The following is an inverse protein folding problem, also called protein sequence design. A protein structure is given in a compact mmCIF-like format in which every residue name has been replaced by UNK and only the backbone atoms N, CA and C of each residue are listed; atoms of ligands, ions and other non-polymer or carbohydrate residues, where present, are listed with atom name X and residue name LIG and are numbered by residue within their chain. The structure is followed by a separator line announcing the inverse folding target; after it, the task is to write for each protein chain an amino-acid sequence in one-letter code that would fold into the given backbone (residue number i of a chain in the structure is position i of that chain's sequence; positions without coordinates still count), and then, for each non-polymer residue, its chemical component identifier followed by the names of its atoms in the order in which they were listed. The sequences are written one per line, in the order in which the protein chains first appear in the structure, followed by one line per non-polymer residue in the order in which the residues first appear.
data_IF_821881376847
#
_entry.id   IF_821881376847
#
_cell.length_a   1.000
_cell.length_b   1.000
_cell.length_c   1.000
_cell.angle_alpha   90.00
_cell.angle_beta   90.00
_cell.angle_gamma   90.00
#
_symmetry.space_group_name_H-M   'P 1'
#
loop_
_entity.id
_entity.type
_entity.pdbx_description
1 polymer ?
#
# COMPACT_ATOMS: atom_id res chain seq x y z
N UNK A 1 -51.04 23.16 -2.95
CA UNK A 1 -50.15 21.59 -3.97
C UNK A 1 -48.27 21.27 -3.49
N UNK A 2 -48.84 20.40 -2.55
CA UNK A 2 -47.35 19.57 -2.05
C UNK A 2 -46.89 18.61 -2.85
N UNK A 3 -45.80 19.30 -3.31
CA UNK A 3 -44.97 18.07 -4.15
C UNK A 3 -44.22 17.30 -3.23
N UNK A 4 -44.35 15.46 -3.17
CA UNK A 4 -43.96 14.75 -2.22
C UNK A 4 -42.76 14.64 -3.44
N UNK A 5 -41.57 14.65 -2.95
CA UNK A 5 -40.29 14.09 -3.69
C UNK A 5 -40.20 12.82 -2.98
N UNK A 6 -40.84 11.53 -3.63
CA UNK A 6 -40.20 10.17 -3.21
C UNK A 6 -38.49 9.68 -3.62
N UNK A 7 -37.93 10.01 -2.36
CA UNK A 7 -36.36 9.27 -2.39
C UNK A 7 -36.34 8.01 -2.65
N UNK A 8 -36.26 7.96 -3.71
CA UNK A 8 -35.45 6.40 -4.87
C UNK A 8 -34.31 6.08 -4.00
N UNK A 9 -34.36 5.87 -3.14
CA UNK A 9 -32.75 4.87 -2.37
C UNK A 9 -33.06 3.88 -3.75
N UNK A 10 -32.13 4.13 -4.48
CA UNK A 10 -30.88 2.95 -5.22
C UNK A 10 -30.08 2.43 -4.34
N UNK A 11 -30.54 1.40 -3.43
CA UNK A 11 -29.59 0.27 -3.04
C UNK A 11 -28.68 0.18 -4.30
N UNK A 12 -27.24 0.45 -4.92
CA UNK A 12 -26.41 -0.66 -5.64
C UNK A 12 -26.47 -1.98 -4.71
N UNK A 13 -27.37 -2.65 -5.50
CA UNK A 13 -27.34 -3.96 -5.22
C UNK A 13 -25.69 -4.62 -6.16
N UNK A 14 -24.67 -4.46 -5.74
CA UNK A 14 -23.95 -5.88 -5.36
C UNK A 14 -24.61 -6.98 -5.06
N UNK A 15 -24.39 -7.78 -7.14
CA UNK A 15 -24.65 -8.74 -6.63
C UNK A 15 -23.66 -10.15 -6.22
N UNK A 16 -24.02 -9.76 -5.04
CA UNK A 16 -23.39 -11.01 -4.17
C UNK A 16 -24.37 -12.05 -3.99
N UNK A 17 -24.22 -13.23 -4.02
CA UNK A 17 -25.26 -14.53 -3.87
C UNK A 17 -24.85 -14.56 -2.24
N UNK A 18 -26.12 -14.13 -1.68
CA UNK A 18 -26.92 -14.49 -0.76
C UNK A 18 -26.71 -16.06 -0.02
N UNK A 19 -25.79 -16.34 0.79
CA UNK A 19 -26.11 -17.47 1.89
C UNK A 19 -25.58 -17.53 2.93
N UNK A 20 -26.17 -17.72 4.23
CA UNK A 20 -25.93 -17.94 5.73
C UNK A 20 -24.96 -17.86 6.30
N UNK A 21 -25.58 -17.18 7.58
CA UNK A 21 -24.65 -17.62 8.92
C UNK A 21 -24.69 -19.13 9.35
N UNK A 22 -23.49 -19.75 9.53
CA UNK A 22 -23.11 -20.49 10.57
C UNK A 22 -21.66 -20.36 11.14
N UNK A 23 -21.75 -20.65 12.25
CA UNK A 23 -21.15 -20.56 13.29
C UNK A 23 -19.60 -21.36 13.28
N UNK A 24 -18.49 -20.80 14.15
CA UNK A 24 -17.53 -21.40 14.50
C UNK A 24 -16.80 -22.53 13.69
N UNK A 25 -15.25 -22.24 13.57
CA UNK A 25 -14.13 -23.50 13.56
C UNK A 25 -13.44 -23.61 12.42
N UNK A 26 -12.18 -23.81 12.73
CA UNK A 26 -11.22 -24.01 11.26
C UNK A 26 -11.61 -24.47 10.04
N UNK A 27 -11.91 -24.30 9.11
CA UNK A 27 -11.77 -25.57 8.25
C UNK A 27 -12.01 -25.09 6.86
N UNK A 28 -11.25 -25.21 6.11
CA UNK A 28 -10.68 -25.27 4.57
C UNK A 28 -12.10 -24.99 4.01
N UNK A 29 -12.46 -23.99 3.32
CA UNK A 29 -14.24 -23.85 2.39
C UNK A 29 -14.13 -24.35 1.69
N UNK A 30 -14.86 -25.85 1.12
CA UNK A 30 -14.61 -26.27 0.05
C UNK A 30 -15.67 -25.85 -1.25
N UNK A 31 -16.44 -24.71 -0.44
CA UNK A 31 -17.40 -23.94 -1.99
C UNK A 31 -16.69 -23.08 -2.82
N UNK A 32 -15.77 -22.37 -2.24
CA UNK A 32 -14.91 -21.99 -3.53
C UNK A 32 -14.66 -22.89 -4.47
N UNK A 33 -14.88 -24.33 -4.33
CA UNK A 33 -13.92 -25.12 -5.89
C UNK A 33 -15.58 -25.52 -6.48
N UNK A 34 -16.67 -25.06 -6.03
CA UNK A 34 -17.75 -25.38 -6.69
C UNK A 34 -18.44 -24.18 -7.57
N UNK A 35 -18.33 -23.20 -8.07
CA UNK A 35 -18.59 -22.65 -8.92
C UNK A 35 -17.79 -21.73 -9.76
N UNK A 36 -18.14 -21.53 -10.74
CA UNK A 36 -17.10 -21.58 -12.00
C UNK A 36 -16.41 -19.88 -11.58
N UNK A 37 -16.98 -18.81 -11.20
CA UNK A 37 -16.68 -17.58 -9.93
C UNK A 37 -15.69 -17.92 -8.92
N UNK A 38 -16.22 -18.80 -8.48
CA UNK A 38 -15.46 -19.20 -7.07
C UNK A 38 -14.09 -19.99 -7.03
N UNK A 39 -14.00 -20.90 -8.29
CA UNK A 39 -12.09 -21.56 -8.83
C UNK A 39 -11.74 -19.96 -9.40
N UNK A 40 -11.95 -19.53 -10.21
CA UNK A 40 -11.55 -18.28 -10.42
C UNK A 40 -10.32 -17.91 -9.29
N UNK A 41 -12.05 -17.21 -8.19
CA UNK A 41 -11.10 -16.22 -7.23
C UNK A 41 -10.28 -17.24 -6.37
N UNK A 42 -10.63 -18.25 -6.16
CA UNK A 42 -9.69 -18.97 -5.33
C UNK A 42 -8.37 -19.27 -6.34
N UNK A 43 -8.04 -19.59 -7.68
CA UNK A 43 -6.95 -19.54 -8.55
C UNK A 43 -5.63 -18.06 -8.59
N UNK A 44 -6.92 -16.90 -8.05
CA UNK A 44 -6.22 -15.65 -7.89
C UNK A 44 -5.65 -15.38 -6.46
N UNK A 45 -6.52 -16.25 -5.64
CA UNK A 45 -6.04 -16.18 -4.18
C UNK A 45 -4.70 -17.12 -3.63
N UNK A 46 -4.44 -17.92 -4.35
CA UNK A 46 -3.60 -18.97 -4.64
C UNK A 46 -2.34 -18.13 -5.19
N UNK A 47 -2.49 -18.21 -6.53
CA UNK A 47 -1.48 -16.36 -7.16
C UNK A 47 -1.15 -15.54 -6.39
N UNK A 48 -1.77 -14.69 -5.45
CA UNK A 48 -1.47 -13.46 -5.05
C UNK A 48 -0.70 -14.26 -4.14
N UNK A 49 -0.95 -14.72 -3.01
CA UNK A 49 -0.27 -15.24 -1.72
C UNK A 49 1.17 -15.96 -2.36
N UNK A 50 1.28 -16.41 -3.43
CA UNK A 50 2.23 -17.05 -3.89
C UNK A 50 3.18 -16.29 -4.06
N UNK A 51 3.01 -15.37 -5.00
CA UNK A 51 3.77 -14.01 -5.88
C UNK A 51 4.49 -13.18 -4.36
N UNK A 52 3.32 -13.03 -3.10
CA UNK A 52 3.55 -12.40 -1.78
C UNK A 52 4.74 -12.90 -1.32
N UNK A 53 5.03 -14.51 -1.05
CA UNK A 53 5.42 -15.51 -0.66
C UNK A 53 7.66 -15.44 -1.35
N UNK A 54 6.88 -15.31 -2.43
CA UNK A 54 8.36 -15.27 -3.20
C UNK A 54 8.87 -14.00 -3.25
N UNK A 55 8.21 -12.99 -3.29
CA UNK A 55 8.61 -11.59 -3.17
C UNK A 55 9.66 -11.52 -1.78
N UNK A 56 9.07 -11.67 -0.76
CA UNK A 56 9.38 -11.36 0.37
C UNK A 56 10.37 -12.37 1.17
N UNK A 57 10.16 -13.86 0.60
CA UNK A 57 10.34 -15.02 1.35
C UNK A 57 9.70 -15.31 2.77
N UNK A 58 8.87 -14.64 2.83
CA UNK A 58 7.62 -14.87 4.19
C UNK A 58 6.10 -14.72 3.88
N UNK A 59 5.34 -15.36 4.59
CA UNK A 59 3.65 -14.22 4.32
C UNK A 59 3.02 -13.82 5.19
N UNK A 60 3.90 -13.32 6.67
CA UNK A 60 3.50 -12.88 7.70
C UNK A 60 4.71 -11.77 8.27
N UNK A 61 4.39 -10.71 8.51
CA UNK A 61 4.67 -10.01 10.06
C UNK A 61 5.93 -9.14 8.90
N UNK A 62 6.49 -9.46 7.32
CA UNK A 62 7.49 -8.34 6.99
C UNK A 62 7.13 -7.29 7.15
N UNK A 63 8.60 -6.33 7.37
CA UNK A 63 8.73 -5.01 7.50
C UNK A 63 9.17 -4.20 6.41
N UNK A 64 8.62 -3.56 5.92
CA UNK A 64 9.12 -2.80 4.46
C UNK A 64 9.47 -1.12 5.07
N UNK A 65 10.48 -0.62 5.00
CA UNK A 65 11.23 0.66 5.37
C UNK A 65 10.44 1.33 4.42
N UNK A 66 9.85 2.62 4.70
CA UNK A 66 10.27 3.43 3.52
C UNK A 66 10.59 4.75 3.56
N UNK A 67 11.07 4.98 2.68
CA UNK A 67 12.00 5.90 2.46
C UNK A 67 11.59 7.35 1.92
N UNK A 68 11.57 8.46 2.45
CA UNK A 68 11.04 9.54 2.05
C UNK A 68 12.05 10.92 1.45
N UNK A 69 11.75 10.61 0.07
CA UNK A 69 12.75 11.13 -1.02
C UNK A 69 12.54 12.66 -0.59
N UNK A 70 13.66 13.61 -0.49
CA UNK A 70 13.46 14.93 -0.58
C UNK A 70 13.13 15.53 -1.48
N UNK A 71 12.70 16.40 -1.84
CA UNK A 71 11.71 17.21 -2.09
C UNK A 71 12.61 17.99 -3.74
N UNK A 72 11.30 17.37 -4.62
CA UNK A 72 12.14 17.19 -6.44
C UNK A 72 12.05 18.33 -6.94
N UNK A 73 13.04 18.63 -7.96
CA UNK A 73 13.10 19.50 -9.22
C UNK A 73 11.18 19.90 -9.55
N UNK A 74 10.52 20.93 -9.17
CA UNK A 74 9.70 21.00 -9.44
C UNK A 74 8.26 21.33 -8.65
N UNK A 75 8.72 20.89 -7.45
CA UNK A 75 8.22 21.20 -6.30
C UNK A 75 8.58 22.33 -5.48
N UNK A 76 7.38 23.34 -4.95
CA UNK A 76 7.90 24.54 -4.27
C UNK A 76 9.16 24.41 -3.19
N UNK A 77 9.42 23.61 -2.91
CA UNK A 77 10.89 22.91 -1.95
C UNK A 77 11.68 22.38 -2.46
N UNK A 78 11.76 22.19 -3.52
CA UNK A 78 12.93 21.79 -4.52
C UNK A 78 14.12 22.82 -4.59
N UNK A 79 15.36 22.44 -3.82
CA UNK A 79 16.80 22.90 -3.92
C UNK A 79 17.73 22.61 -4.05
N UNK A 80 17.89 20.65 -3.86
CA UNK A 80 18.93 20.41 -3.92
C UNK A 80 18.72 19.36 -5.78
N UNK A 81 20.30 19.10 -5.99
CA UNK A 81 20.66 18.66 -7.39
C UNK A 81 19.80 17.20 -7.26
N UNK A 82 19.58 16.17 -8.46
CA UNK A 82 19.60 15.19 -8.21
C UNK A 82 20.49 14.03 -7.61
N UNK A 83 21.87 14.54 -7.91
CA UNK A 83 22.96 13.43 -6.95
C UNK A 83 22.64 13.56 -5.80
N UNK A 84 22.51 14.74 -4.96
CA UNK A 84 22.19 14.92 -3.72
C UNK A 84 21.02 14.38 -3.06
N UNK A 85 19.71 13.97 -4.12
CA UNK A 85 18.71 13.34 -3.33
C UNK A 85 19.00 11.86 -3.39
N UNK A 86 19.20 11.49 -4.58
CA UNK A 86 19.64 10.15 -4.84
C UNK A 86 20.44 9.32 -3.89
N UNK A 87 21.68 10.25 -3.20
CA UNK A 87 22.79 9.60 -2.09
C UNK A 87 21.72 9.94 -0.95
N UNK A 88 21.12 10.82 -0.50
CA UNK A 88 20.28 10.64 0.50
C UNK A 88 19.33 9.58 0.92
N UNK A 89 18.56 9.02 -0.62
CA UNK A 89 17.60 8.01 -0.69
C UNK A 89 19.03 6.61 -0.15
N UNK A 90 20.07 7.22 -1.55
CA UNK A 90 20.69 5.34 -0.95
C UNK A 90 21.17 5.36 0.48
N UNK A 91 21.74 6.75 1.22
CA UNK A 91 22.24 6.67 2.70
C UNK A 91 20.65 5.98 3.63
N UNK A 92 19.11 5.90 3.77
CA UNK A 92 18.55 5.71 3.73
C UNK A 92 18.03 3.75 3.42
N UNK A 93 18.32 4.24 2.56
CA UNK A 93 18.47 2.55 1.65
C UNK A 93 19.32 2.06 2.56
N UNK A 94 20.50 1.99 2.51
CA UNK A 94 21.93 1.10 2.99
C UNK A 94 20.93 0.84 4.45
N UNK A 95 20.83 1.95 5.52
CA UNK A 95 20.71 1.99 7.08
C UNK A 95 19.53 0.59 7.37
N UNK A 96 18.32 0.80 6.01
CA UNK A 96 17.49 -0.17 6.34
C UNK A 96 17.93 -1.64 6.16
N UNK A 97 18.93 -1.59 5.12
CA UNK A 97 19.43 -2.60 4.44
C UNK A 97 20.25 -3.68 5.86
N UNK A 98 21.48 -2.51 6.05
CA UNK A 98 22.25 -3.20 7.03
C UNK A 98 21.19 -3.53 9.25
N UNK A 99 20.11 -2.59 8.90
CA UNK A 99 19.20 -3.84 9.94
C UNK A 99 18.45 -4.48 10.09
N UNK A 100 18.32 -4.93 8.83
CA UNK A 100 17.84 -6.39 8.35
C UNK A 100 16.21 -6.29 7.80
N UNK A 101 15.91 -4.72 7.17
CA UNK A 101 14.22 -4.91 6.95
C UNK A 101 14.23 -5.66 5.70
N UNK A 102 13.05 -6.43 5.76
CA UNK A 102 12.61 -7.19 4.36
C UNK A 102 12.24 -6.99 2.87
N UNK A 103 12.52 -5.40 3.01
CA UNK A 103 12.04 -4.90 1.99
C UNK A 103 11.97 -2.94 1.73
N UNK A 104 11.73 -2.66 0.72
CA UNK A 104 11.80 -1.22 1.06
C UNK A 104 10.51 -0.20 0.17
N UNK A 105 10.04 0.82 0.48
CA UNK A 105 9.45 1.77 -0.60
C UNK A 105 9.95 2.92 -0.38
N UNK A 106 9.83 3.49 -2.10
CA UNK A 106 10.45 4.73 -2.42
C UNK A 106 9.28 6.11 -2.48
N UNK A 107 8.71 7.00 -1.65
CA UNK A 107 8.25 8.10 -1.75
C UNK A 107 8.31 9.15 -1.90
N UNK A 108 7.56 10.23 -2.54
CA UNK A 108 7.81 11.67 -2.62
C UNK A 108 7.07 12.39 -1.64
N UNK A 109 7.03 11.89 -0.76
CA UNK A 109 6.72 12.79 0.76
C UNK A 109 6.75 13.92 0.66
N UNK A 110 8.28 14.65 -0.19
CA UNK A 110 8.63 16.10 0.46
C UNK A 110 7.91 16.96 -1.03
N UNK A 111 7.00 16.48 -1.68
CA UNK A 111 6.88 17.34 -2.57
C UNK A 111 5.48 18.44 -2.38
N UNK A 112 5.56 18.41 -1.30
CA UNK A 112 4.25 19.00 -0.59
C UNK A 112 4.67 20.58 -1.40
N UNK A 113 3.70 21.63 -1.93
CA UNK A 113 1.84 20.53 -1.75
C UNK A 113 1.66 19.73 -2.87
N UNK A 114 0.97 18.52 -2.34
CA UNK A 114 0.69 17.27 -3.67
C UNK A 114 -0.17 17.86 -4.89
N UNK A 115 0.20 17.14 -6.03
CA UNK A 115 -0.74 17.51 -7.44
C UNK A 115 -1.54 16.23 -7.98
N UNK A 116 -3.22 16.23 -7.98
CA UNK A 116 -3.73 15.30 -8.82
C UNK A 116 -3.01 15.34 -9.96
N UNK A 117 -2.45 16.26 -10.43
CA UNK A 117 -1.25 16.09 -12.05
C UNK A 117 0.39 15.98 -11.80
N UNK A 118 0.91 14.66 -11.46
CA UNK A 118 1.82 14.66 -11.79
C UNK A 118 3.01 14.63 -13.13
N UNK A 119 3.58 15.89 -12.92
CA UNK A 119 4.09 16.49 -14.46
C UNK A 119 5.15 15.21 -14.51
N UNK A 120 5.70 15.40 -15.97
CA UNK A 120 6.92 14.20 -16.74
C UNK A 120 8.11 14.28 -15.57
N UNK A 121 8.49 15.45 -15.16
CA UNK A 121 9.63 15.46 -14.36
C UNK A 121 9.21 14.51 -12.62
N UNK A 122 8.45 14.50 -12.09
CA UNK A 122 8.27 13.61 -11.39
C UNK A 122 8.85 12.38 -11.65
N UNK A 123 8.20 11.78 -12.82
CA UNK A 123 8.66 10.50 -13.37
C UNK A 123 10.38 10.45 -13.07
N UNK A 124 10.04 11.29 -14.00
CA UNK A 124 11.97 10.92 -14.45
C UNK A 124 12.50 11.22 -13.27
N UNK A 125 12.62 12.21 -12.08
CA UNK A 125 13.38 12.33 -10.97
C UNK A 125 13.42 10.88 -9.80
N UNK A 126 12.12 10.51 -9.80
CA UNK A 126 11.69 8.96 -9.15
C UNK A 126 12.27 7.81 -9.96
N UNK A 127 12.94 7.56 -11.07
CA UNK A 127 13.06 6.91 -11.59
C UNK A 127 14.47 7.15 -11.79
N UNK A 128 15.19 7.91 -11.23
CA UNK A 128 16.55 8.36 -11.39
C UNK A 128 17.11 8.05 -9.87
N UNK A 129 16.05 8.02 -8.63
CA UNK A 129 16.16 7.64 -6.93
C UNK A 129 15.81 6.10 -7.57
N UNK A 130 14.86 5.52 -7.97
CA UNK A 130 14.71 4.24 -7.42
C UNK A 130 15.89 3.69 -8.31
N UNK A 131 16.45 3.55 -9.43
CA UNK A 131 17.42 3.44 -10.10
C UNK A 131 18.78 2.71 -9.19
N UNK A 132 19.28 4.28 -8.38
CA UNK A 132 20.20 4.15 -7.29
C UNK A 132 19.66 3.44 -6.34
N UNK A 133 18.43 3.60 -5.67
CA UNK A 133 18.22 2.14 -4.48
C UNK A 133 18.41 0.78 -5.01
N UNK A 134 17.67 0.89 -6.46
CA UNK A 134 17.90 -0.48 -6.72
C UNK A 134 19.65 -1.32 -6.63
N UNK A 135 20.13 0.05 -7.32
CA UNK A 135 21.57 -0.42 -6.93
C UNK A 135 22.33 -0.90 -5.94
N UNK A 136 22.09 0.21 -4.90
CA UNK A 136 22.64 0.02 -3.31
C UNK A 136 21.97 -1.00 -2.87
N UNK A 137 20.39 -1.65 -3.24
CA UNK A 137 19.84 -2.57 -2.86
C UNK A 137 19.67 -3.99 -3.39
N UNK A 138 20.16 -4.53 -4.14
CA UNK A 138 19.87 -5.49 -5.26
C UNK A 138 19.03 -6.15 -5.24
N UNK A 139 19.39 -7.20 -3.90
CA UNK A 139 18.61 -8.22 -3.01
C UNK A 139 17.33 -8.08 -2.16
N UNK A 140 17.04 -6.68 -2.17
CA UNK A 140 15.79 -6.15 -1.41
C UNK A 140 14.45 -6.23 -2.06
N UNK A 141 13.45 -6.54 -1.56
CA UNK A 141 12.24 -6.65 -2.64
C UNK A 141 11.88 -4.63 -2.40
N UNK A 142 11.86 -3.91 -3.29
CA UNK A 142 11.48 -2.53 -3.65
C UNK A 142 10.63 -2.20 -4.52
N UNK A 143 9.60 -1.43 -3.82
CA UNK A 143 8.68 -0.82 -4.76
C UNK A 143 8.46 0.98 -4.59
N UNK A 144 7.66 1.66 -5.27
CA UNK A 144 7.57 2.70 -5.36
C UNK A 144 6.28 3.33 -5.36
N UNK A 145 5.83 4.63 -4.61
CA UNK A 145 4.77 5.43 -4.42
C UNK A 145 5.06 6.89 -4.73
N UNK A 146 4.13 7.44 -5.85
CA UNK A 146 4.01 8.02 -5.94
C UNK A 146 2.76 9.20 -5.79
N UNK A 147 2.83 10.34 -5.03
CA UNK A 147 1.86 11.28 -4.55
C UNK A 147 1.68 12.18 -5.46
N UNK A 148 0.32 12.39 -5.81
CA UNK A 148 -1.09 12.22 -5.07
C UNK A 148 -1.62 10.74 -6.23
N UNK A 149 -2.03 9.73 -5.84
CA UNK A 149 -2.91 8.75 -6.85
C UNK A 149 -2.23 8.73 -8.25
N UNK A 150 -0.41 8.98 -7.99
CA UNK A 150 -0.07 9.07 -9.77
C UNK A 150 0.78 7.42 -10.17
N UNK A 151 -0.56 6.95 -10.18
CA UNK A 151 0.12 4.89 -10.00
C UNK A 151 -0.08 4.49 -11.04
N UNK A 152 0.08 5.54 -12.50
CA UNK A 152 0.51 4.70 -13.46
C UNK A 152 2.00 5.44 -13.66
N UNK A 153 2.17 6.40 -13.20
CA UNK A 153 3.78 6.90 -13.26
C UNK A 153 4.49 5.82 -12.27
N UNK A 154 3.95 5.97 -10.83
CA UNK A 154 4.48 4.41 -9.95
C UNK A 154 4.44 3.63 -10.83
N UNK A 155 3.96 2.58 -11.39
CA UNK A 155 3.65 1.84 -12.38
C UNK A 155 5.15 1.48 -12.97
N UNK A 156 5.00 3.02 -14.04
CA UNK A 156 6.21 3.09 -15.13
C UNK A 156 7.69 2.87 -14.66
N UNK A 157 8.07 4.08 -13.20
CA UNK A 157 8.58 4.34 -12.94
C UNK A 157 9.49 2.67 -11.55
N UNK A 158 8.51 1.93 -11.75
CA UNK A 158 8.65 0.86 -11.16
C UNK A 158 9.25 -0.21 -12.31
N UNK A 159 8.91 -0.28 -13.45
CA UNK A 159 9.09 -1.05 -14.55
C UNK A 159 10.57 -0.38 -14.94
N UNK A 160 10.48 0.62 -14.64
CA UNK A 160 12.19 1.01 -15.64
C UNK A 160 13.10 1.03 -14.68
N UNK A 161 12.79 0.71 -13.57
CA UNK A 161 13.83 1.04 -12.17
C UNK A 161 14.13 -0.38 -11.59
N UNK A 162 13.36 -1.55 -12.18
CA UNK A 162 13.26 -2.72 -11.87
C UNK A 162 13.01 -3.52 -10.43
N UNK A 163 11.80 -2.39 -10.29
CA UNK A 163 11.08 -2.67 -8.39
C UNK A 163 9.87 -3.57 -8.75
N UNK A 164 10.18 -4.27 -7.87
CA UNK A 164 8.91 -5.28 -7.48
C UNK A 164 7.44 -5.08 -7.43
N UNK A 165 7.22 -3.78 -6.64
CA UNK A 165 5.79 -3.27 -6.44
C UNK A 165 5.39 -2.07 -6.59
N UNK A 166 4.31 -1.90 -6.41
CA UNK A 166 3.95 -0.16 -6.19
C UNK A 166 2.98 -0.39 -5.25
N UNK A 167 2.78 0.91 -4.24
CA UNK A 167 1.67 1.42 -3.58
C UNK A 167 0.24 2.36 -4.33
N UNK A 168 -0.75 2.03 -4.71
CA UNK A 168 -1.54 2.94 -5.04
C UNK A 168 -2.61 3.05 -4.26
N UNK A 169 -2.92 4.49 -4.95
CA UNK A 169 -4.02 5.21 -4.11
C UNK A 169 -5.18 5.41 -5.03
N UNK A 170 -6.12 5.87 -3.97
CA UNK A 170 -7.07 5.65 -5.21
C UNK A 170 -7.83 5.29 -5.87
N UNK A 171 -7.50 2.91 -5.73
CA UNK A 171 -7.48 2.06 -6.74
C UNK A 171 -9.03 1.52 -6.16
N UNK A 172 -9.79 1.68 -5.75
CA UNK A 172 -11.71 1.53 -5.53
C UNK A 172 -11.91 2.57 -4.84
N UNK A 173 -13.60 3.16 -5.13
CA UNK A 173 -14.07 4.30 -4.70
C UNK A 173 -13.58 5.76 -4.42
N UNK A 174 -14.32 6.76 -4.86
CA UNK A 174 -13.78 7.87 -5.15
C UNK A 174 -13.93 8.51 -3.38
N UNK A 175 -13.03 9.41 -2.84
CA UNK A 175 -13.00 9.95 -1.57
C UNK A 175 -12.58 11.23 -2.11
N UNK A 176 -12.22 12.22 -1.17
CA UNK A 176 -11.86 13.49 -1.01
C UNK A 176 -10.78 13.78 0.00
N UNK A 177 -9.44 13.67 -0.83
CA UNK A 177 -7.98 14.03 -0.22
C UNK A 177 -8.23 15.58 -0.02
N UNK A 178 -6.58 15.77 0.62
CA UNK A 178 -6.33 17.06 0.50
C UNK A 178 -5.99 18.46 -0.58
N UNK A 179 -5.80 17.20 -2.11
CA UNK A 179 -5.78 17.77 -2.84
C UNK A 179 -6.77 17.83 -3.79
N UNK A 180 -8.15 17.11 -3.31
CA UNK A 180 -9.32 17.25 -3.54
C UNK A 180 -9.81 16.27 -4.03
N UNK A 181 -11.15 15.84 -4.57
CA UNK A 181 -11.57 14.42 -5.11
C UNK A 181 -10.84 13.55 -6.16
N UNK A 182 -10.37 12.51 -5.23
CA UNK A 182 -9.93 11.16 -5.90
C UNK A 182 -10.96 10.43 -6.98
N UNK A 183 -11.12 9.93 -7.66
CA UNK A 183 -11.44 8.83 -8.34
C UNK A 183 -11.11 7.59 -8.66
N UNK A 184 -12.02 7.02 -8.58
CA UNK A 184 -11.04 5.29 -8.48
C UNK A 184 -10.37 5.22 -9.50
N UNK A 185 -9.33 3.87 -9.41
CA UNK A 185 -8.27 4.33 -11.16
C UNK A 185 -7.80 2.47 -11.63
N UNK A 186 -8.39 1.94 -10.88
CA UNK A 186 -8.10 0.81 -11.14
C UNK A 186 -8.15 0.14 -12.43
N UNK A 187 -9.05 0.25 -13.23
CA UNK A 187 -9.02 -0.35 -14.35
C UNK A 187 -8.02 0.58 -15.65
N UNK A 188 -7.90 1.75 -15.31
CA UNK A 188 -7.08 2.36 -16.26
C UNK A 188 -5.77 2.08 -15.54
N UNK A 189 -5.51 1.87 -14.14
CA UNK A 189 -4.47 1.14 -13.94
C UNK A 189 -3.78 -0.32 -14.30
N UNK A 190 -4.70 -1.03 -14.36
CA UNK A 190 -4.38 -2.43 -14.56
C UNK A 190 -4.60 -2.55 -16.10
N UNK A 191 -5.01 -1.64 -16.97
CA UNK A 191 -4.48 -2.26 -18.32
C UNK A 191 -3.85 -1.50 -18.94
N UNK A 192 -2.77 -0.31 -18.14
CA UNK A 192 -1.31 0.16 -18.15
C UNK A 192 -0.49 -0.67 -17.90
N UNK A 193 -0.82 -1.08 -16.85
CA UNK A 193 0.01 -2.29 -16.52
C UNK A 193 0.76 -3.96 -17.75
N UNK A 194 -0.36 -3.94 -18.51
CA UNK A 194 -0.57 -4.71 -19.05
C UNK A 194 0.10 -4.30 -20.36
N UNK A 195 -0.74 -3.03 -20.82
CA UNK A 195 0.68 -2.34 -22.03
C UNK A 195 1.41 -2.18 -22.09
N UNK A 196 2.62 -2.02 -20.59
CA UNK A 196 3.88 -1.59 -20.50
C UNK A 196 4.37 -3.34 -20.20
N UNK A 197 4.10 -4.39 -20.13
CA UNK A 197 4.87 -5.17 -19.93
C UNK A 197 4.92 -5.10 -18.57
N UNK A 198 4.46 -5.10 -17.23
CA UNK A 198 4.51 -4.67 -16.17
C UNK A 198 3.89 -5.67 -15.28
N UNK A 199 3.42 -6.35 -15.48
CA UNK A 199 1.91 -7.52 -14.25
C UNK A 199 3.11 -8.39 -13.50
N UNK A 200 4.10 -8.43 -13.54
CA UNK A 200 5.23 -9.16 -12.67
C UNK A 200 5.63 -7.88 -11.39
N UNK A 201 5.14 -6.55 -11.94
CA UNK A 201 5.18 -5.72 -10.78
C UNK A 201 3.60 -5.73 -9.96
N UNK A 202 4.08 -6.16 -8.64
CA UNK A 202 2.76 -6.25 -7.82
C UNK A 202 2.05 -4.90 -7.55
N UNK A 203 0.83 -5.25 -7.08
CA UNK A 203 -0.29 -3.29 -7.24
C UNK A 203 -0.32 -3.73 -5.59
N UNK A 204 -0.28 -2.93 -4.66
CA UNK A 204 -0.72 -2.94 -2.98
C UNK A 204 -1.66 -1.42 -2.67
N UNK A 205 -2.77 -1.78 -2.40
CA UNK A 205 -3.52 -0.83 -2.67
C UNK A 205 -4.06 -0.32 -1.68
N UNK A 206 -3.90 0.79 -1.33
CA UNK A 206 -4.99 1.55 0.06
C UNK A 206 -6.51 1.42 0.15
N UNK A 207 -6.79 1.14 1.17
CA UNK A 207 -8.25 1.07 1.49
C UNK A 207 -8.67 1.99 2.69
N UNK A 208 -9.15 2.88 2.49
CA UNK A 208 -10.09 4.02 3.24
C UNK A 208 -8.59 4.72 3.44
N UNK A 209 -7.59 5.58 2.91
CA UNK A 209 -6.65 5.80 2.60
C UNK A 209 -6.71 6.85 4.49
N UNK A 210 -5.61 7.28 5.00
CA UNK A 210 -5.39 8.57 5.79
C UNK A 210 -5.72 9.42 4.91
N UNK A 211 -5.69 11.02 5.93
CA UNK A 211 -5.40 12.29 4.92
C UNK A 211 -6.62 11.90 3.86
N UNK A 212 -7.99 11.59 3.92
CA UNK A 212 -9.03 11.79 3.18
C UNK A 212 -10.10 11.51 4.14
N UNK A 213 -11.25 11.99 3.20
CA UNK A 213 -12.62 12.19 3.80
C UNK A 213 -13.54 10.05 3.14
N UNK A 214 -13.71 10.39 3.64
CA UNK A 214 -14.30 8.85 3.23
C UNK A 214 -15.91 9.39 2.83
N UNK A 215 -16.64 10.39 3.45
CA UNK A 215 -18.07 10.39 3.28
C UNK A 215 -18.75 9.99 2.25
N UNK A 216 -18.29 10.08 1.19
CA UNK A 216 -19.36 9.93 -0.06
C UNK A 216 -19.67 8.22 -0.16
N UNK A 217 -18.62 7.58 1.00
CA UNK A 217 -18.53 5.91 0.69
C UNK A 217 -18.73 5.46 2.37
N UNK A 218 -19.59 6.32 3.09
CA UNK A 218 -19.67 6.10 4.93
C UNK A 218 -20.18 4.74 4.84
N UNK A 219 -21.29 4.61 4.06
CA UNK A 219 -22.25 3.31 4.34
C UNK A 219 -21.13 1.66 3.79
N UNK A 220 -20.22 1.68 2.57
CA UNK A 220 -19.07 1.20 2.73
C UNK A 220 -18.37 0.82 3.91
N UNK A 221 -18.22 -0.57 4.36
CA UNK A 221 -17.26 -0.62 5.59
C UNK A 221 -16.08 -0.97 4.66
N UNK A 222 -15.16 -0.77 5.79
CA UNK A 222 -13.47 -1.18 5.11
C UNK A 222 -13.26 -2.91 4.65
N UNK A 223 -13.57 -3.66 4.89
CA UNK A 223 -14.20 -4.88 4.93
C UNK A 223 -14.93 -5.08 3.64
N UNK A 224 -15.77 -4.49 3.28
CA UNK A 224 -16.34 -4.14 1.79
C UNK A 224 -15.41 -3.30 0.86
N UNK A 225 -14.77 -2.50 1.05
CA UNK A 225 -13.82 -1.79 0.46
C UNK A 225 -12.63 -3.01 0.09
N UNK A 226 -12.23 -4.03 0.85
CA UNK A 226 -11.28 -4.80 1.00
C UNK A 226 -11.69 -5.85 -0.15
N UNK A 227 -12.63 -6.12 -0.19
CA UNK A 227 -13.44 -7.38 -1.10
C UNK A 227 -13.62 -6.58 -2.62
N UNK A 228 -13.87 -5.44 -2.42
CA UNK A 228 -13.95 -4.52 -3.93
C UNK A 228 -12.61 -4.27 -4.49
N UNK A 229 -11.41 -4.10 -3.93
CA UNK A 229 -10.63 -4.01 -4.53
C UNK A 229 -9.88 -5.52 -4.90
N UNK A 230 -10.06 -6.63 -4.05
CA UNK A 230 -9.73 -7.56 -4.50
C UNK A 230 -10.37 -8.02 -5.48
N UNK A 231 -11.83 -8.13 -5.68
CA UNK A 231 -12.76 -7.95 -7.00
C UNK A 231 -12.04 -7.26 -8.11
N UNK A 232 -11.83 -5.93 -7.90
CA UNK A 232 -10.76 -5.73 -8.74
C UNK A 232 -9.67 -5.79 -8.95
N UNK A 233 -9.01 -6.73 -8.78
CA UNK A 233 -7.80 -7.65 -8.97
C UNK A 233 -6.07 -6.89 -8.63
N UNK A 234 -6.53 -6.33 -7.73
CA UNK A 234 -5.60 -6.00 -6.60
C UNK A 234 -4.25 -6.99 -6.07
N UNK A 235 -3.55 -6.76 -6.28
CA UNK A 235 -2.44 -7.68 -5.81
C UNK A 235 -2.02 -7.99 -3.91
N UNK A 236 -2.90 -7.23 -3.21
CA UNK A 236 -2.91 -6.94 -1.99
C UNK A 236 -3.79 -5.62 -1.54
N UNK A 237 -3.78 -5.44 -0.29
CA UNK A 237 -4.67 -4.56 0.12
C UNK A 237 -3.80 -3.85 1.27
N UNK A 238 -4.36 -2.03 1.32
CA UNK A 238 -3.10 -1.55 2.83
C UNK A 238 -4.20 -1.37 3.60
N UNK A 239 -4.20 -1.29 5.32
CA UNK A 239 -5.07 -0.64 6.13
C UNK A 239 -3.88 0.46 6.68
N UNK A 240 -4.74 1.81 6.63
CA UNK A 240 -3.99 2.88 7.29
C UNK A 240 -4.73 3.43 8.42
N UNK A 241 -4.00 3.88 9.48
CA UNK A 241 -4.72 4.88 10.48
C UNK A 241 -4.89 6.33 10.12
N UNK A 242 -5.91 6.72 10.92
CA UNK A 242 -6.69 8.09 10.28
C UNK A 242 -5.78 8.93 9.16
N UNK A 243 -4.33 9.28 10.23
CA UNK A 243 -3.62 10.06 9.67
C UNK A 243 -1.81 9.96 9.83
N UNK A 244 -0.79 10.01 9.26
CA UNK A 244 0.40 9.45 9.48
C UNK A 244 0.88 9.56 11.46
N UNK A 245 1.51 8.58 11.63
CA UNK A 245 1.63 8.51 13.12
C UNK A 245 0.52 7.81 13.72
N UNK A 246 -0.59 8.09 13.40
CA UNK A 246 -1.75 7.22 14.10
C UNK A 246 -1.93 5.69 13.70
N UNK A 247 -1.96 5.07 14.85
CA UNK A 247 -2.43 3.20 14.53
C UNK A 247 -3.45 3.13 13.95
N UNK A 248 -3.60 2.22 12.95
CA UNK A 248 -4.65 1.30 12.29
C UNK A 248 -5.16 0.67 13.16
N UNK A 249 -6.72 0.16 13.25
CA UNK A 249 -7.38 -0.12 13.92
C UNK A 249 -6.75 -2.04 13.89
N UNK A 250 -6.44 -2.88 15.31
CA UNK A 250 -6.20 -4.08 14.83
C UNK A 250 -7.21 -5.22 14.39
N UNK A 251 -8.81 -4.44 15.17
CA UNK A 251 -9.65 -4.96 14.65
C UNK A 251 -10.31 -5.06 13.04
N UNK A 252 -9.96 -3.66 12.69
CA UNK A 252 -9.58 -3.30 11.08
C UNK A 252 -8.95 -5.20 10.21
N UNK A 253 -7.48 -5.03 10.58
CA UNK A 253 -6.78 -6.13 10.22
C UNK A 253 -7.37 -7.49 10.42
N UNK A 254 -8.10 -7.51 11.42
CA UNK A 254 -8.93 -8.97 11.22
C UNK A 254 -9.63 -8.87 10.56
N UNK A 255 -10.75 -8.19 10.66
CA UNK A 255 -11.71 -8.22 9.51
C UNK A 255 -11.73 -8.41 8.13
N UNK A 256 -10.69 -7.68 7.98
CA UNK A 256 -10.03 -7.20 6.02
C UNK A 256 -9.39 -8.64 5.91
N UNK A 257 -8.61 -9.19 6.79
CA UNK A 257 -7.67 -10.67 6.60
C UNK A 257 -8.67 -12.37 6.12
N UNK A 258 -9.62 -12.00 7.31
CA UNK A 258 -10.70 -12.74 7.26
C UNK A 258 -11.94 -12.65 5.73
N UNK A 259 -11.96 -11.72 5.48
CA UNK A 259 -13.04 -10.95 3.94
C UNK A 259 -11.94 -11.43 2.65
N UNK A 260 -10.16 -11.33 2.62
CA UNK A 260 -10.24 -11.24 1.42
C UNK A 260 -8.93 -12.42 1.47
N UNK A 261 -8.52 -12.80 0.11
CA UNK A 261 -8.07 -14.25 -0.07
C UNK A 261 -6.41 -13.56 -0.20
N UNK A 262 -6.58 -12.32 -0.74
CA UNK A 262 -5.02 -11.42 -1.00
C UNK A 262 -4.24 -11.54 0.07
N UNK A 263 -2.81 -10.75 0.40
CA UNK A 263 -2.31 -10.35 1.08
C UNK A 263 -2.55 -8.50 1.79
N UNK A 264 -2.52 -8.55 2.94
CA UNK A 264 -2.87 -7.76 3.98
C UNK A 264 -2.07 -7.21 4.69
N UNK A 265 -1.62 -5.66 4.33
CA UNK A 265 -0.71 -4.97 4.99
C UNK A 265 -1.23 -3.74 5.77
N UNK A 266 -0.13 -3.08 6.89
CA UNK A 266 -0.37 -2.12 7.41
C UNK A 266 0.38 -1.24 6.95
N UNK A 267 -0.32 -0.10 6.21
CA UNK A 267 0.63 1.22 5.87
C UNK A 267 1.04 2.13 6.53
N UNK A 268 0.64 2.57 7.99
CA UNK A 268 1.11 3.49 8.58
C UNK A 268 0.97 2.91 10.45
N UNK A 269 1.30 4.01 11.62
CA UNK A 269 1.21 3.46 12.78
C UNK A 269 1.49 2.49 13.78
N UNK A 270 2.06 1.85 13.10
CA UNK A 270 2.98 0.59 13.92
C UNK A 270 4.35 1.02 14.23
N UNK A 271 4.66 1.11 15.35
CA UNK A 271 5.77 1.20 16.56
C UNK A 271 6.23 0.11 17.38
N UNK A 272 7.65 0.33 17.43
CA UNK A 272 7.53 -0.90 18.71
C UNK A 272 7.05 -1.37 19.76
N UNK A 273 6.24 -0.22 20.62
CA UNK A 273 5.44 -0.71 21.51
C UNK A 273 3.99 -2.00 20.90
N UNK A 274 3.29 -0.85 19.53
CA UNK A 274 2.49 -1.90 19.20
C UNK A 274 2.31 -2.85 17.99
N UNK A 275 3.63 -3.33 17.74
CA UNK A 275 4.01 -4.14 16.75
C UNK A 275 2.92 -5.75 16.60
N UNK A 276 3.24 -6.09 18.34
CA UNK A 276 2.92 -7.27 18.24
C UNK A 276 1.16 -7.31 18.29
N UNK A 277 0.37 -6.23 17.92
CA UNK A 277 -1.09 -6.18 17.58
C UNK A 277 -0.82 -6.49 16.01
N UNK A 278 0.00 -6.27 15.15
CA UNK A 278 -0.11 -6.47 13.66
C UNK A 278 1.16 -7.64 13.32
N UNK A 279 0.87 -8.90 14.44
CA UNK A 279 1.96 -10.10 13.71
C UNK A 279 1.35 -10.71 12.33
N UNK A 280 -0.51 -10.82 12.45
CA UNK A 280 -0.90 -11.49 11.56
C UNK A 280 -1.14 -11.02 10.33
N UNK A 281 -0.81 -9.38 10.10
CA UNK A 281 -0.76 -8.94 8.74
C UNK A 281 0.89 -9.41 8.04
N UNK A 282 0.46 -9.21 6.58
CA UNK A 282 1.11 -10.34 5.35
C UNK A 282 2.75 -8.82 5.21
N UNK A 283 2.44 -7.63 5.31
CA UNK A 283 3.24 -6.90 5.67
C UNK A 283 3.32 -5.57 6.53
N UNK A 284 4.37 -4.90 7.36
CA UNK A 284 4.23 -3.50 7.96
C UNK A 284 5.21 -2.62 7.14
N UNK A 285 4.10 -1.36 6.77
CA UNK A 285 5.45 -0.27 5.99
C UNK A 285 5.31 0.78 7.19
N UNK A 286 6.61 0.99 7.36
CA UNK A 286 7.00 1.99 8.58
C UNK A 286 7.78 2.73 8.17
N UNK A 287 7.56 4.20 8.36
CA UNK A 287 7.72 5.64 7.99
C UNK A 287 8.87 6.08 9.23
N UNK A 288 7.70 6.81 9.58
CA UNK A 288 7.96 8.01 10.94
C UNK A 288 8.36 7.50 11.92
N UNK A 289 8.23 5.96 12.18
CA UNK A 289 8.83 5.30 13.71
C UNK A 289 10.29 5.11 13.57
N UNK A 290 10.48 5.11 11.85
CA UNK A 290 11.96 4.76 11.99
C UNK A 290 13.22 6.17 12.06
N UNK A 291 12.35 7.29 11.78
CA UNK A 291 13.12 8.47 11.94
C UNK A 291 13.11 9.19 13.32
N UNK A 292 14.12 9.73 13.48
CA UNK A 292 14.73 10.72 14.98
C UNK A 292 13.43 11.44 15.35
N UNK A 293 13.59 11.11 16.44
CA UNK A 293 11.84 11.48 17.16
C UNK A 293 10.83 11.00 16.48
N UNK A 294 10.61 9.94 15.84
CA UNK A 294 9.38 9.82 15.40
C UNK A 294 8.40 10.51 14.22
N UNK A 295 9.61 11.77 13.45
CA UNK A 295 8.69 12.79 12.83
C UNK A 295 9.24 12.54 11.71
N UNK A 296 8.51 12.03 10.07
CA UNK A 296 8.90 11.68 8.86
C UNK A 296 9.79 12.47 8.34
N UNK A 297 9.91 13.79 8.52
CA UNK A 297 10.75 14.33 7.68
C UNK A 297 12.41 14.28 8.14
N UNK A 298 12.23 13.85 9.52
CA UNK A 298 14.03 14.01 9.85
C UNK A 298 14.16 12.40 9.48
N UNK A 299 16.08 12.31 9.66
CA UNK A 299 16.66 11.20 9.10
C UNK A 299 16.35 10.18 9.63
N UNK A 300 16.66 9.01 9.00
CA UNK A 300 16.27 7.38 9.40
C UNK A 300 17.38 6.95 10.91
N UNK A 301 16.84 7.02 12.34
CA UNK A 301 17.26 6.59 13.25
C UNK A 301 17.97 5.19 13.09
N UNK A 302 19.28 4.62 12.99
CA UNK A 302 19.67 3.06 12.36
C UNK A 302 19.69 2.51 13.95
N UNK A 303 19.63 2.78 15.46
CA UNK A 303 19.51 2.32 16.32
C UNK A 303 18.00 1.99 16.48
N UNK A 304 17.03 2.91 16.07
CA UNK A 304 15.76 2.66 16.44
C UNK A 304 15.24 1.64 15.28
N UNK A 305 15.72 1.58 14.33
CA UNK A 305 15.35 0.47 13.06
C UNK A 305 15.97 -0.91 13.92
N UNK A 306 17.26 -0.75 14.00
CA UNK A 306 17.85 -2.38 14.71
C UNK A 306 17.04 -2.56 15.64
N UNK A 307 16.52 -1.59 16.17
CA UNK A 307 16.00 -2.70 18.05
C UNK A 307 14.47 -3.06 17.26
N UNK A 308 13.73 -1.88 16.21
CA UNK A 308 12.32 -2.46 16.60
C UNK A 308 12.61 -4.24 15.51
N UNK A 309 13.40 -4.27 14.24
CA UNK A 309 13.95 -5.48 13.90
C UNK A 309 14.45 -6.97 14.43
N UNK A 310 14.96 -6.26 15.75
CA UNK A 310 15.77 -7.19 16.98
C UNK A 310 14.13 -7.75 17.48
N UNK A 311 13.12 -6.78 18.14
CA UNK A 311 11.76 -7.37 18.77
C UNK A 311 11.10 -8.10 17.59
N UNK A 312 11.10 -7.36 16.29
CA UNK A 312 10.84 -8.54 14.95
C UNK A 312 11.10 -10.15 15.17
N UNK A 313 12.68 -10.14 15.18
CA UNK A 313 12.96 -11.49 15.25
C UNK A 313 12.90 -11.86 15.33
N UNK A 314 12.88 -11.58 17.78
CA UNK A 314 12.23 -12.30 18.65
C UNK A 314 10.46 -13.09 18.44
N UNK A 315 9.92 -11.87 17.73
CA UNK A 315 8.14 -11.92 17.69
C UNK A 315 7.98 -13.29 16.45
N UNK A 316 8.87 -13.81 15.52
CA UNK A 316 9.18 -14.18 14.36
C UNK A 316 9.55 -15.82 14.64
N UNK A 317 10.12 -16.49 15.78
CA UNK A 317 9.92 -17.28 16.32
C UNK A 317 9.64 -18.26 17.06
#
# INVERSE_FOLDING_TARGET
MIVFVSAVKLKYSFCLVNRAKSTFGQSHDPLLRTTQTGFILWRLHRKGRMKFSELFGRLKSVVIGMIHVKALPGSPLGSLKMSEISEAACREAAIYRDAGVDGLIVENMHDVPYSLSAGPEVSACMTAVCCSVRAACPSLPIGAQILTAANQQALAVALASGLDFIRAEGFVFAHVADEGLLNAGAGELLRYRKQIGAEHVQIFTDIKKKHSSHALTSDVSVAETARAAEFFLSDGVIITGAATGLQADPEELRDVSQSVGIPVLIGSGVTYDNVESYLDANAMIVGSHFKLGGHWANEVDLQQVKRFMGKIRKLRQ
#
